data_IF_598937916688
#
_entry.id   IF_598937916688
#
_cell.length_a   1.000
_cell.length_b   1.000
_cell.length_c   1.000
_cell.angle_alpha   90.00
_cell.angle_beta   90.00
_cell.angle_gamma   90.00
#
_symmetry.space_group_name_H-M   'P 1'
#
loop_
_entity.id
_entity.type
_entity.pdbx_description
1 polymer ?
#
# COMPACT_ATOMS: atom_id res chain seq x y z
N UNK A 1 -17.05 21.36 -86.10
CA UNK A 1 -17.48 19.91 -85.32
C UNK A 1 -16.51 19.63 -84.30
N UNK A 2 -17.08 18.93 -83.15
CA UNK A 2 -16.52 18.92 -82.02
C UNK A 2 -15.00 17.74 -82.29
N UNK A 3 -13.78 17.93 -80.95
CA UNK A 3 -14.34 16.85 -79.68
C UNK A 3 -12.82 16.62 -79.74
N UNK A 4 -12.35 16.41 -78.52
CA UNK A 4 -12.86 16.49 -76.76
C UNK A 4 -11.72 16.04 -75.98
N UNK A 5 -11.88 16.71 -74.86
CA UNK A 5 -10.80 16.95 -73.69
C UNK A 5 -11.27 16.00 -73.05
N UNK A 6 -9.86 15.10 -72.61
CA UNK A 6 -10.19 14.04 -71.34
C UNK A 6 -9.68 14.56 -70.14
N UNK A 7 -10.27 14.63 -69.33
CA UNK A 7 -9.83 14.96 -67.69
C UNK A 7 -9.63 13.34 -67.30
N UNK A 8 -8.10 13.79 -66.72
CA UNK A 8 -7.82 12.40 -65.74
C UNK A 8 -8.22 12.79 -64.38
N UNK A 9 -9.38 12.50 -63.49
CA UNK A 9 -9.54 12.39 -62.37
C UNK A 9 -8.51 11.87 -61.31
N UNK A 10 -8.46 12.75 -60.41
CA UNK A 10 -7.50 12.31 -59.02
C UNK A 10 -8.36 11.54 -58.28
N UNK A 11 -8.23 10.18 -58.23
CA UNK A 11 -8.45 9.42 -56.94
C UNK A 11 -7.70 9.69 -55.55
N UNK A 12 -8.57 10.68 -54.70
CA UNK A 12 -8.19 10.60 -53.21
C UNK A 12 -8.20 9.99 -52.36
N UNK A 13 -7.58 8.60 -52.31
CA UNK A 13 -7.55 7.70 -51.35
C UNK A 13 -7.45 8.66 -49.96
N UNK A 14 -8.92 8.60 -49.33
CA UNK A 14 -9.20 9.34 -47.79
C UNK A 14 -8.87 8.49 -46.97
N UNK A 15 -6.92 8.59 -46.41
CA UNK A 15 -6.78 7.78 -44.99
C UNK A 15 -7.83 7.89 -43.99
N UNK A 16 -8.53 6.82 -43.84
CA UNK A 16 -9.42 6.45 -42.28
C UNK A 16 -8.46 6.75 -41.00
N UNK A 17 -7.81 7.86 -40.93
CA UNK A 17 -7.27 8.51 -39.28
C UNK A 17 -7.96 6.85 -38.22
N UNK A 18 -6.86 5.62 -38.22
CA UNK A 18 -7.56 5.09 -37.16
C UNK A 18 -7.19 5.18 -36.04
N UNK A 19 -8.05 5.26 -35.49
CA UNK A 19 -9.09 5.71 -33.99
C UNK A 19 -7.40 5.63 -32.83
N UNK A 20 -7.16 6.11 -32.28
CA UNK A 20 -5.91 6.00 -31.43
C UNK A 20 -6.17 5.15 -30.34
N UNK A 21 -5.36 4.08 -30.01
CA UNK A 21 -5.54 2.91 -29.57
C UNK A 21 -5.73 3.87 -27.87
N UNK A 22 -6.91 3.08 -27.29
CA UNK A 22 -7.01 3.66 -25.91
C UNK A 22 -6.28 2.77 -24.74
N UNK A 23 -5.07 2.66 -24.34
CA UNK A 23 -4.32 2.47 -23.69
C UNK A 23 -4.95 2.33 -21.63
N UNK A 24 -4.52 2.18 -20.75
CA UNK A 24 -4.67 2.55 -19.56
C UNK A 24 -3.50 3.99 -19.29
N UNK A 25 -3.87 4.97 -18.81
CA UNK A 25 -3.10 5.96 -18.53
C UNK A 25 -2.47 5.47 -17.23
N UNK A 26 -0.86 5.87 -17.54
CA UNK A 26 0.30 5.77 -16.41
C UNK A 26 -0.46 6.76 -15.84
N UNK A 27 -0.59 6.25 -14.13
CA UNK A 27 -0.78 7.12 -12.94
C UNK A 27 0.27 7.08 -11.80
N UNK A 28 0.06 8.33 -10.73
CA UNK A 28 0.94 7.93 -9.76
C UNK A 28 1.06 6.72 -8.94
N UNK A 29 1.98 6.50 -8.29
CA UNK A 29 1.92 5.49 -7.66
C UNK A 29 0.99 5.48 -6.19
N UNK A 30 0.67 3.89 -6.37
CA UNK A 30 -0.37 3.93 -5.25
C UNK A 30 0.45 4.28 -3.85
N UNK A 31 -0.44 4.49 -2.49
CA UNK A 31 0.14 5.24 -1.22
C UNK A 31 0.67 3.69 -0.38
N UNK A 32 1.69 3.65 0.27
CA UNK A 32 1.69 3.18 1.21
C UNK A 32 0.47 2.40 2.03
N UNK A 33 0.89 0.68 1.88
CA UNK A 33 -0.30 0.10 3.03
C UNK A 33 -0.55 1.19 4.58
N UNK A 34 -1.72 0.75 5.07
CA UNK A 34 -2.24 1.75 6.13
C UNK A 34 -2.27 3.06 5.33
N UNK A 35 -1.76 4.57 4.38
CA UNK A 35 -1.66 5.12 3.95
C UNK A 35 -2.88 5.60 3.43
N UNK A 36 -3.47 6.55 3.98
CA UNK A 36 -4.92 6.99 2.78
C UNK A 36 -4.40 7.64 1.81
N UNK A 37 -4.57 7.35 0.48
CA UNK A 37 -3.67 7.61 -0.71
C UNK A 37 -5.63 8.05 -1.81
N UNK A 38 -5.38 8.01 -3.22
CA UNK A 38 -6.03 8.18 -4.35
C UNK A 38 -5.75 6.86 -5.06
N UNK A 39 -6.52 5.57 -5.03
CA UNK A 39 -6.23 5.18 -6.36
C UNK A 39 -7.22 5.19 -7.13
N UNK A 40 -6.16 4.91 -8.24
CA UNK A 40 -7.16 5.11 -9.79
C UNK A 40 -6.76 5.01 -11.12
N UNK A 41 -7.57 4.80 -11.39
CA UNK A 41 -7.49 3.95 -13.06
C UNK A 41 -7.95 4.84 -14.38
N UNK A 42 -7.66 4.94 -15.77
CA UNK A 42 -8.18 6.10 -16.50
C UNK A 42 -7.02 5.66 -17.89
N UNK A 43 -7.62 6.44 -18.57
CA UNK A 43 -7.15 6.59 -19.94
C UNK A 43 -6.94 8.03 -20.41
N UNK A 44 -6.22 8.05 -21.69
CA UNK A 44 -6.06 9.37 -22.33
C UNK A 44 -7.15 10.06 -23.04
N UNK A 45 -7.36 10.81 -23.24
CA UNK A 45 -8.09 11.68 -24.23
C UNK A 45 -7.62 11.69 -25.82
N UNK A 46 -8.54 11.43 -26.84
CA UNK A 46 -10.05 11.23 -26.60
C UNK A 46 -10.84 9.49 -26.30
N UNK A 47 -10.46 8.97 -25.29
CA UNK A 47 -10.61 7.90 -25.47
C UNK A 47 -12.36 7.81 -24.92
N UNK A 48 -12.84 6.75 -25.15
CA UNK A 48 -14.21 6.42 -24.68
C UNK A 48 -14.77 7.19 -23.13
N UNK A 49 -16.11 7.72 -22.94
CA UNK A 49 -17.12 8.05 -23.55
C UNK A 49 -16.74 9.52 -24.72
N UNK A 50 -16.85 9.33 -25.81
CA UNK A 50 -16.90 10.86 -26.21
C UNK A 50 -18.09 11.38 -26.66
N UNK A 51 -19.63 10.64 -26.33
CA UNK A 51 -20.85 11.43 -26.75
C UNK A 51 -21.25 11.45 -24.84
N UNK A 52 -21.27 12.30 -24.09
CA UNK A 52 -22.04 12.61 -22.91
C UNK A 52 -21.08 13.74 -22.03
N UNK A 53 -21.69 13.98 -21.29
CA UNK A 53 -21.27 15.23 -20.12
C UNK A 53 -20.72 13.69 -19.14
N UNK A 54 -19.56 14.04 -18.22
CA UNK A 54 -18.77 13.01 -17.69
C UNK A 54 -20.03 13.13 -16.33
N UNK A 55 -20.64 13.99 -15.80
CA UNK A 55 -21.80 13.98 -14.93
C UNK A 55 -22.97 12.71 -14.98
N UNK A 56 -23.23 12.25 -16.38
CA UNK A 56 -23.97 11.21 -16.78
C UNK A 56 -23.59 10.11 -15.97
N UNK A 57 -22.48 9.80 -15.67
CA UNK A 57 -22.02 8.84 -15.23
C UNK A 57 -22.21 8.31 -13.69
N UNK A 58 -22.46 6.86 -13.04
CA UNK A 58 -22.26 6.64 -11.77
C UNK A 58 -20.66 5.83 -11.88
N UNK A 59 -19.91 6.17 -10.66
CA UNK A 59 -18.65 5.47 -10.97
C UNK A 59 -18.88 4.33 -9.40
N UNK A 60 -18.76 3.59 -9.67
CA UNK A 60 -18.37 2.10 -8.75
C UNK A 60 -16.77 1.76 -8.83
N UNK A 61 -16.52 1.73 -8.05
CA UNK A 61 -14.93 1.11 -7.69
C UNK A 61 -14.61 -0.10 -7.07
N UNK A 62 -14.35 -1.34 -7.05
CA UNK A 62 -13.55 -2.10 -6.39
C UNK A 62 -11.91 -2.25 -6.36
N UNK A 63 -11.79 -1.56 -4.96
CA UNK A 63 -10.70 -1.92 -4.99
C UNK A 63 -9.69 -3.09 -4.43
N UNK A 64 -10.25 -4.10 -4.94
CA UNK A 64 -9.80 -5.52 -5.09
C UNK A 64 -9.61 -6.49 -3.90
N UNK A 65 -9.66 -5.53 -2.76
CA UNK A 65 -9.63 -5.90 -1.25
C UNK A 65 -11.14 -6.45 -0.65
N UNK A 66 -12.34 -6.45 -1.11
CA UNK A 66 -13.28 -6.89 -1.01
C UNK A 66 -14.45 -5.07 -0.47
N UNK A 67 -13.59 -4.39 -0.34
CA UNK A 67 -14.02 -3.17 -0.54
C UNK A 67 -15.05 -2.53 -1.67
N UNK A 68 -15.71 -1.98 -1.79
CA UNK A 68 -16.36 -1.56 -3.38
C UNK A 68 -16.89 -0.05 -2.53
N UNK A 69 -16.79 0.83 -3.14
CA UNK A 69 -17.52 2.07 -3.12
C UNK A 69 -17.46 2.69 -4.61
N UNK A 70 -18.69 3.84 -4.12
CA UNK A 70 -19.06 5.09 -5.02
C UNK A 70 -17.74 5.83 -5.20
N UNK A 71 -17.27 6.31 -6.31
CA UNK A 71 -15.94 7.08 -6.60
C UNK A 71 -16.26 8.10 -7.63
N UNK A 72 -15.88 9.05 -6.90
CA UNK A 72 -15.70 10.26 -8.29
C UNK A 72 -15.19 9.57 -9.62
N UNK A 73 -15.90 10.40 -10.37
CA UNK A 73 -15.00 10.44 -11.98
C UNK A 73 -14.32 11.75 -12.30
N UNK A 74 -13.03 11.62 -12.20
CA UNK A 74 -12.38 13.27 -12.41
C UNK A 74 -11.81 13.32 -13.90
N UNK A 75 -11.95 14.35 -14.49
CA UNK A 75 -11.64 14.79 -15.99
C UNK A 75 -9.87 15.75 -15.82
N UNK A 76 -9.32 15.26 -16.49
CA UNK A 76 -7.85 16.70 -16.73
C UNK A 76 -7.49 16.47 -18.24
N UNK A 77 -6.41 17.24 -18.75
CA UNK A 77 -6.11 17.49 -19.62
C UNK A 77 -5.05 17.30 -19.32
N UNK A 78 -4.44 15.76 -19.97
CA UNK A 78 -4.50 15.31 -21.13
C UNK A 78 -5.37 13.45 -21.00
N UNK A 79 -5.81 13.70 -19.48
CA UNK A 79 -6.28 11.88 -18.62
C UNK A 79 -7.53 12.96 -18.33
N UNK A 80 -8.43 11.35 -18.28
CA UNK A 80 -9.44 11.31 -17.33
C UNK A 80 -8.81 9.67 -16.48
N UNK A 81 -9.85 9.70 -15.39
CA UNK A 81 -9.38 8.66 -14.32
C UNK A 81 -10.56 8.51 -13.33
N UNK A 82 -10.90 7.40 -13.02
CA UNK A 82 -12.13 7.03 -12.28
C UNK A 82 -11.12 6.11 -10.56
N UNK A 83 -12.02 6.45 -9.65
CA UNK A 83 -11.47 6.04 -8.63
C UNK A 83 -11.65 6.84 -7.23
N UNK A 84 -10.74 6.35 -5.95
CA UNK A 84 -11.24 7.02 -5.14
C UNK A 84 -10.20 7.51 -3.91
N UNK A 85 -10.29 7.89 -2.34
CA UNK A 85 -9.45 7.58 -1.51
C UNK A 85 -9.81 6.63 -1.15
N UNK A 86 -8.22 5.84 -0.59
CA UNK A 86 -8.63 4.24 0.46
C UNK A 86 -7.39 4.71 0.62
N UNK A 87 -7.44 3.24 1.22
CA UNK A 87 -6.16 3.00 2.31
C UNK A 87 -6.13 0.93 2.53
N UNK A 88 -4.74 0.51 2.01
CA UNK A 88 -5.11 -0.50 2.26
C UNK A 88 -4.94 -0.83 3.53
N UNK A 89 -5.21 -2.14 3.69
CA UNK A 89 -4.77 -2.57 4.87
C UNK A 89 -3.78 -3.43 5.29
N UNK A 90 -3.38 -4.14 4.11
CA UNK A 90 -2.49 -4.86 3.87
C UNK A 90 -1.55 -4.42 2.70
N UNK A 91 0.04 -4.55 2.41
CA UNK A 91 0.74 -4.82 1.52
C UNK A 91 0.48 -5.95 0.82
N UNK A 92 0.40 -5.76 -0.86
CA UNK A 92 0.40 -6.93 -1.64
C UNK A 92 0.00 -6.32 -3.22
N UNK A 93 -0.33 -7.30 -4.32
CA UNK A 93 -1.02 -7.22 -5.55
C UNK A 93 -2.78 -7.58 -5.52
N UNK A 94 -3.20 -6.07 -5.56
CA UNK A 94 -4.49 -6.10 -5.47
C UNK A 94 -5.29 -5.85 -7.01
N UNK A 95 -6.45 -6.28 -7.70
CA UNK A 95 -7.10 -5.93 -8.89
C UNK A 95 -8.00 -5.00 -8.35
N UNK A 96 -7.96 -3.58 -9.12
CA UNK A 96 -8.14 -2.68 -9.29
C UNK A 96 -9.79 -2.68 -10.38
N UNK A 97 -10.76 -2.63 -10.15
CA UNK A 97 -11.76 -2.43 -10.97
C UNK A 97 -12.83 -1.54 -10.97
N UNK A 98 -12.79 -0.44 -11.97
CA UNK A 98 -13.73 0.54 -12.24
C UNK A 98 -14.39 0.74 -12.78
N UNK A 99 -16.08 0.67 -13.02
CA UNK A 99 -17.14 0.56 -13.91
C UNK A 99 -17.71 1.74 -13.82
N UNK A 100 -17.86 2.65 -14.80
CA UNK A 100 -18.51 3.68 -14.81
C UNK A 100 -19.92 3.30 -15.66
N UNK A 101 -21.47 3.45 -15.34
CA UNK A 101 -22.24 2.95 -15.66
C UNK A 101 -23.11 4.24 -16.39
N UNK A 102 -23.21 4.88 -17.46
CA UNK A 102 -24.26 6.02 -18.00
C UNK A 102 -25.54 5.49 -17.72
N UNK A 103 -26.31 6.92 -16.91
CA UNK A 103 -27.24 7.03 -16.19
C UNK A 103 -28.53 6.57 -16.63
N UNK A 104 -28.45 7.08 -18.18
CA UNK A 104 -29.80 7.24 -18.74
C UNK A 104 -29.88 5.61 -19.48
N UNK A 105 -28.82 5.30 -20.36
CA UNK A 105 -28.46 4.71 -21.37
C UNK A 105 -28.34 3.11 -20.79
N UNK A 106 -27.35 3.07 -19.28
CA UNK A 106 -26.79 1.92 -18.74
C UNK A 106 -25.80 1.39 -19.40
N UNK A 107 -25.18 2.19 -20.43
CA UNK A 107 -23.81 1.52 -20.75
C UNK A 107 -22.48 1.42 -20.22
N UNK A 108 -21.56 0.95 -20.19
CA UNK A 108 -20.76 0.78 -19.14
C UNK A 108 -19.10 0.85 -19.74
N UNK A 109 -18.36 1.54 -19.31
CA UNK A 109 -17.31 1.39 -19.32
C UNK A 109 -16.05 0.84 -17.68
N UNK A 110 -15.52 -0.48 -18.17
CA UNK A 110 -14.65 -1.35 -17.48
C UNK A 110 -13.96 -0.86 -17.76
N UNK A 111 -13.26 -0.48 -16.37
CA UNK A 111 -11.31 -0.07 -16.67
C UNK A 111 -10.71 -0.94 -15.14
N UNK A 112 -10.08 -1.97 -15.59
CA UNK A 112 -8.92 -2.88 -14.43
C UNK A 112 -7.60 -2.83 -15.04
N UNK A 113 -7.10 -2.56 -13.89
CA UNK A 113 -5.68 -3.04 -13.69
C UNK A 113 -4.90 -3.42 -12.23
N UNK A 114 -3.77 -4.18 -12.28
CA UNK A 114 -3.26 -4.82 -11.13
C UNK A 114 -2.42 -3.27 -10.18
N UNK A 115 -2.52 -3.46 -9.29
CA UNK A 115 -1.87 -2.46 -8.70
C UNK A 115 -1.03 -3.10 -7.23
N UNK A 116 0.15 -2.78 -7.33
CA UNK A 116 0.91 -3.16 -5.63
C UNK A 116 1.11 -2.05 -4.84
N UNK A 117 0.38 -2.21 -3.65
CA UNK A 117 0.74 -1.40 -2.61
C UNK A 117 1.98 -2.24 -2.14
N UNK A 118 2.67 -0.74 -1.82
CA UNK A 118 4.00 -1.62 -0.69
C UNK A 118 4.01 -1.53 0.73
N UNK A 119 4.55 -2.62 1.03
CA UNK A 119 4.69 -2.59 2.71
C UNK A 119 5.56 -1.40 3.24
N UNK A 120 4.61 -1.08 4.27
CA UNK A 120 4.91 0.13 5.19
C UNK A 120 6.30 -0.24 5.82
N UNK A 121 7.53 0.14 6.23
CA UNK A 121 8.59 0.23 7.02
C UNK A 121 8.46 0.50 8.68
N UNK A 122 9.38 -0.92 8.84
CA UNK A 122 9.77 -1.33 10.58
C UNK A 122 10.67 -0.15 11.14
N UNK A 123 10.20 0.94 11.80
CA UNK A 123 11.29 1.72 12.10
C UNK A 123 11.81 1.62 13.69
N UNK A 124 13.21 1.55 14.11
CA UNK A 124 13.56 1.79 15.07
C UNK A 124 13.34 2.58 16.43
N UNK A 125 12.94 2.67 17.81
CA UNK A 125 12.70 3.91 18.28
C UNK A 125 13.26 3.56 19.25
N UNK A 126 13.85 4.54 20.66
CA UNK A 126 14.55 4.73 21.64
C UNK A 126 13.67 3.53 22.98
N UNK A 127 14.87 3.30 23.55
CA UNK A 127 13.82 2.39 24.41
C UNK A 127 14.63 2.48 25.76
N UNK A 128 14.24 2.66 26.99
CA UNK A 128 14.76 2.53 28.27
C UNK A 128 15.24 1.49 28.17
N UNK A 129 16.86 1.55 29.40
CA UNK A 129 17.44 -0.20 29.46
C UNK A 129 16.89 -0.71 30.38
N UNK A 130 16.67 -1.87 30.13
CA UNK A 130 15.53 -2.71 31.29
C UNK A 130 16.29 -3.34 32.40
N UNK A 131 15.67 -2.96 33.44
CA UNK A 131 16.64 -3.68 34.42
C UNK A 131 16.17 -4.99 35.02
N UNK A 132 17.11 -6.14 35.68
CA UNK A 132 17.00 -6.98 36.32
C UNK A 132 17.96 -7.55 37.43
N UNK A 133 17.25 -8.04 38.16
CA UNK A 133 18.02 -9.03 39.18
C UNK A 133 18.30 -10.43 39.01
N UNK A 134 19.88 -10.65 39.16
CA UNK A 134 20.52 -11.86 39.09
C UNK A 134 19.47 -12.89 39.96
N UNK A 135 19.07 -14.26 39.50
CA UNK A 135 18.59 -14.93 40.02
C UNK A 135 16.53 -14.54 39.93
N UNK A 136 16.39 -13.41 39.72
CA UNK A 136 14.97 -12.97 39.83
C UNK A 136 14.09 -13.34 37.94
N UNK A 137 13.12 -14.05 38.17
CA UNK A 137 12.40 -13.39 36.62
C UNK A 137 11.64 -12.26 37.16
N UNK A 138 11.86 -11.52 35.89
CA UNK A 138 11.09 -9.99 35.54
C UNK A 138 10.62 -10.07 34.34
N UNK A 139 9.22 -9.32 33.97
CA UNK A 139 9.12 -8.66 32.81
C UNK A 139 9.40 -7.27 32.71
N UNK A 140 10.19 -7.05 31.40
CA UNK A 140 10.55 -5.75 30.83
C UNK A 140 10.20 -5.29 29.30
N UNK A 141 9.68 -4.22 29.61
CA UNK A 141 10.32 -3.91 27.59
C UNK A 141 11.70 -3.61 27.33
N UNK A 142 11.80 -4.22 26.79
CA UNK A 142 13.08 -4.56 25.71
C UNK A 142 12.94 -4.02 24.73
N UNK A 143 12.23 -3.39 23.84
CA UNK A 143 12.14 -2.91 23.12
C UNK A 143 11.33 -2.34 22.41
N UNK A 144 11.74 -0.71 21.68
CA UNK A 144 10.59 -0.31 20.95
C UNK A 144 10.55 0.18 19.10
N UNK A 145 9.66 -0.41 18.68
CA UNK A 145 9.54 0.01 17.36
C UNK A 145 8.01 0.71 16.85
N UNK A 146 8.57 1.23 15.49
CA UNK A 146 7.22 1.94 14.82
C UNK A 146 6.57 1.17 13.49
N UNK A 147 5.84 1.61 13.17
CA UNK A 147 5.38 0.52 11.79
C UNK A 147 4.34 1.53 11.34
N UNK A 148 5.17 1.97 10.04
CA UNK A 148 4.77 3.05 9.02
C UNK A 148 3.12 2.65 9.13
N UNK A 149 2.65 1.21 8.64
CA UNK A 149 1.37 1.34 8.60
C UNK A 149 0.57 1.52 9.55
N UNK A 150 -0.39 2.88 9.52
CA UNK A 150 -1.12 3.69 10.64
C UNK A 150 -2.48 2.23 11.03
N UNK A 151 -2.70 1.45 10.12
CA UNK A 151 -3.73 0.47 10.40
C UNK A 151 -3.07 -0.74 10.94
N UNK A 152 -2.36 -0.98 11.24
CA UNK A 152 -1.45 -2.49 11.87
C UNK A 152 -1.90 -2.77 13.32
N UNK A 153 -1.57 -3.80 13.81
CA UNK A 153 -2.50 -4.15 14.50
C UNK A 153 -1.22 -4.94 15.57
N UNK A 154 -0.86 -5.07 17.00
CA UNK A 154 0.04 -5.49 17.93
C UNK A 154 -0.05 -7.07 17.27
N UNK A 155 -1.05 -8.01 16.50
CA UNK A 155 -0.70 -9.32 16.24
C UNK A 155 -0.18 -9.50 14.57
N UNK A 156 0.09 -8.17 14.11
CA UNK A 156 0.59 -8.37 12.44
C UNK A 156 2.12 -8.62 12.89
N UNK A 157 2.76 -8.18 13.74
CA UNK A 157 4.34 -8.56 14.63
C UNK A 157 4.44 -9.61 15.15
N UNK A 158 5.81 -10.20 14.90
CA UNK A 158 6.53 -11.03 15.79
C UNK A 158 7.35 -10.49 16.31
N UNK A 159 7.64 -11.30 17.76
CA UNK A 159 9.43 -10.52 17.70
C UNK A 159 9.72 -11.82 18.55
N UNK A 160 11.45 -11.92 18.76
CA UNK A 160 12.42 -12.42 19.31
C UNK A 160 13.48 -11.60 20.03
N UNK A 161 13.32 -12.43 20.96
CA UNK A 161 14.68 -11.68 21.94
C UNK A 161 15.74 -12.96 21.81
N UNK A 162 16.50 -12.14 21.63
CA UNK A 162 18.15 -12.46 21.86
C UNK A 162 18.58 -11.88 23.46
N UNK A 163 18.97 -12.46 24.46
CA UNK A 163 18.86 -11.89 25.91
C UNK A 163 20.26 -11.65 26.13
N UNK A 164 21.35 -12.05 25.21
CA UNK A 164 22.68 -12.19 25.45
C UNK A 164 23.45 -12.98 26.16
N UNK A 165 22.87 -13.92 26.76
CA UNK A 165 23.13 -15.21 28.04
C UNK A 165 22.77 -16.22 26.87
N UNK A 166 22.72 -16.41 25.61
CA UNK A 166 22.40 -17.75 24.34
C UNK A 166 21.19 -17.99 24.47
N UNK A 167 20.55 -17.63 25.38
CA UNK A 167 19.09 -17.87 25.56
C UNK A 167 18.26 -17.02 24.23
N UNK A 168 17.06 -17.41 23.99
CA UNK A 168 16.43 -16.69 23.07
C UNK A 168 14.38 -17.13 23.38
N UNK A 169 13.49 -16.13 23.19
CA UNK A 169 12.59 -16.11 23.55
C UNK A 169 11.39 -15.64 22.22
N UNK A 170 10.49 -16.07 21.99
CA UNK A 170 9.64 -15.64 21.41
C UNK A 170 8.77 -14.77 22.13
N UNK A 171 7.93 -13.43 21.64
CA UNK A 171 7.33 -12.47 22.74
C UNK A 171 6.30 -12.37 21.80
N UNK A 172 5.29 -11.81 22.38
CA UNK A 172 3.65 -10.91 21.55
C UNK A 172 4.70 -9.35 21.75
N UNK A 173 4.19 -8.65 20.61
CA UNK A 173 4.45 -7.25 20.52
C UNK A 173 2.93 -6.86 21.10
N UNK A 174 3.43 -5.34 22.11
CA UNK A 174 2.20 -4.35 22.15
C UNK A 174 2.09 -3.37 21.29
N UNK A 175 1.10 -2.95 21.30
CA UNK A 175 0.50 -2.06 20.48
C UNK A 175 0.65 -0.15 21.80
N UNK A 176 1.06 0.95 21.76
CA UNK A 176 1.06 1.27 22.45
C UNK A 176 1.00 3.32 21.70
N UNK A 177 -0.11 3.55 21.43
CA UNK A 177 -0.65 4.86 20.99
C UNK A 177 0.09 4.25 19.13
N UNK A 178 1.03 5.60 18.81
CA UNK A 178 1.74 5.36 17.45
C UNK A 178 2.73 3.99 17.62
N UNK A 179 3.45 3.41 18.77
CA UNK A 179 4.55 3.21 18.61
C UNK A 179 4.36 1.41 19.35
N UNK A 180 5.33 0.69 18.96
CA UNK A 180 5.03 -0.37 19.76
C UNK A 180 6.36 -1.40 20.07
N UNK A 181 5.45 -2.15 21.13
CA UNK A 181 6.67 -2.34 21.94
C UNK A 181 6.78 -4.10 22.25
N UNK A 182 7.89 -4.39 22.70
CA UNK A 182 8.42 -5.75 22.72
C UNK A 182 8.89 -6.20 24.50
N UNK A 183 7.80 -6.97 24.77
CA UNK A 183 7.45 -6.98 26.20
C UNK A 183 8.00 -8.19 26.10
N UNK A 184 9.37 -8.76 27.16
CA UNK A 184 9.94 -9.96 27.91
C UNK A 184 10.06 -10.42 29.24
N UNK A 185 9.80 -11.80 29.24
CA UNK A 185 9.91 -11.97 30.65
C UNK A 185 11.77 -12.98 30.64
N UNK A 186 12.48 -12.65 31.58
CA UNK A 186 13.93 -13.41 31.36
C UNK A 186 14.13 -13.35 32.69
N UNK A 187 14.91 -14.52 33.63
CA UNK A 187 16.05 -14.69 34.62
C UNK A 187 17.21 -15.01 34.45
N UNK A 188 18.25 -13.80 34.44
CA UNK A 188 20.11 -14.04 34.33
C UNK A 188 20.06 -14.46 35.38
N UNK A 189 21.21 -15.65 35.19
CA UNK A 189 22.06 -15.98 36.08
C UNK A 189 22.66 -15.51 37.19
N UNK A 190 23.40 -14.63 36.46
CA UNK A 190 24.74 -13.66 37.06
C UNK A 190 24.11 -12.10 36.94
N UNK A 191 24.48 -11.65 37.83
CA UNK A 191 24.68 -10.04 37.46
C UNK A 191 25.73 -9.48 36.30
N UNK A 192 25.80 -8.35 35.83
CA UNK A 192 26.16 -8.04 34.71
C UNK A 192 25.60 -6.28 34.58
N UNK A 193 26.37 -5.63 34.63
CA UNK A 193 25.99 -3.63 34.76
C UNK A 193 25.60 -3.89 33.26
N UNK A 194 26.67 -4.10 31.86
CA UNK A 194 25.37 -3.99 30.66
C UNK A 194 25.69 -5.82 29.79
N UNK A 195 24.39 -6.31 29.53
CA UNK A 195 23.99 -7.19 28.64
C UNK A 195 23.50 -6.60 27.34
N UNK A 196 24.21 -7.04 26.49
CA UNK A 196 23.66 -6.75 24.86
C UNK A 196 22.15 -7.20 24.65
N UNK A 197 21.40 -6.77 24.66
CA UNK A 197 19.90 -7.63 24.17
C UNK A 197 19.50 -7.18 22.61
N UNK A 198 19.57 -8.24 21.62
CA UNK A 198 19.25 -7.80 20.54
C UNK A 198 17.53 -8.66 20.06
N UNK A 199 16.89 -7.70 19.55
CA UNK A 199 15.41 -7.95 19.26
C UNK A 199 15.18 -8.27 17.66
N UNK A 200 14.94 -9.29 17.33
CA UNK A 200 14.23 -8.87 15.66
C UNK A 200 12.83 -9.15 15.67
N UNK A 201 12.13 -8.15 15.00
CA UNK A 201 10.80 -7.85 14.80
C UNK A 201 10.75 -8.03 13.38
N UNK A 202 9.65 -8.99 13.02
CA UNK A 202 8.73 -8.97 11.47
C UNK A 202 7.42 -9.03 11.77
N UNK A 203 7.26 -8.47 10.58
CA UNK A 203 5.98 -8.19 10.15
C UNK A 203 5.28 -9.22 9.22
N UNK A 204 3.81 -9.72 9.46
CA UNK A 204 3.46 -10.70 8.23
C UNK A 204 3.82 -10.38 6.58
N UNK A 205 3.97 -8.91 6.03
CA UNK A 205 4.62 -8.89 5.19
C UNK A 205 6.48 -8.82 4.75
N UNK A 206 6.56 -9.44 5.59
CA UNK A 206 8.33 -9.89 5.60
C UNK A 206 9.14 -8.37 6.23
N UNK A 207 8.38 -7.47 6.60
CA UNK A 207 9.08 -6.16 6.95
C UNK A 207 10.05 -6.34 7.72
N UNK A 208 11.27 -6.22 8.34
CA UNK A 208 11.99 -6.88 9.31
C UNK A 208 12.82 -5.73 9.80
N UNK A 209 12.27 -5.59 11.15
CA UNK A 209 13.96 -4.50 12.06
C UNK A 209 13.99 -5.28 13.29
N UNK A 210 15.80 -4.86 12.95
CA UNK A 210 16.74 -5.37 13.84
C UNK A 210 16.99 -4.51 14.95
N UNK A 211 16.42 -4.62 16.41
CA UNK A 211 16.99 -3.35 17.21
C UNK A 211 18.09 -3.87 18.25
N UNK A 212 18.41 -2.85 19.20
CA UNK A 212 19.23 -3.63 20.47
C UNK A 212 19.32 -2.46 21.37
N UNK A 213 19.35 -3.14 22.51
CA UNK A 213 19.42 -2.96 24.21
C UNK A 213 20.55 -3.34 24.61
N UNK A 214 20.39 -2.64 25.74
CA UNK A 214 21.30 -3.30 27.27
C UNK A 214 20.21 -3.09 28.68
N UNK A 215 20.57 -4.10 28.67
CA UNK A 215 19.81 -4.63 30.12
C UNK A 215 21.14 -4.26 31.25
N UNK A 216 20.80 -3.67 32.48
CA UNK A 216 21.19 -3.64 33.74
C UNK A 216 21.05 -4.88 34.70
N UNK A 217 21.54 -5.90 34.91
CA UNK A 217 21.52 -6.73 35.70
C UNK A 217 22.66 -6.68 37.29
N UNK A 218 21.84 -6.41 38.11
CA UNK A 218 22.05 -6.30 39.49
C UNK A 218 22.42 -7.87 40.08
N UNK A 219 23.14 -7.53 41.15
CA UNK A 219 23.37 -8.51 42.32
C UNK A 219 21.99 -8.87 42.82
#
# INVERSE_FOLDING_TARGET
>A
MALGGVLLVWLGEQAEAQAPPCPLAALAPPPMEGAKGYIVVGQPRPCPPQNGTWSDFSVLTDFGDGVIADTPFREGDPLWFMGGAHAYRRAGTYQLRATATHRQTGDQIVLQRPIEIPNAPLTPRPARKPKFVAGQKSRQTIARFHDGNRLAEASDHTATIAWGDERRSKVAVVKRGADFLVIGTHRYSAAKRMRRITVIVRDDRNATVRLSNRAIVRP
#
